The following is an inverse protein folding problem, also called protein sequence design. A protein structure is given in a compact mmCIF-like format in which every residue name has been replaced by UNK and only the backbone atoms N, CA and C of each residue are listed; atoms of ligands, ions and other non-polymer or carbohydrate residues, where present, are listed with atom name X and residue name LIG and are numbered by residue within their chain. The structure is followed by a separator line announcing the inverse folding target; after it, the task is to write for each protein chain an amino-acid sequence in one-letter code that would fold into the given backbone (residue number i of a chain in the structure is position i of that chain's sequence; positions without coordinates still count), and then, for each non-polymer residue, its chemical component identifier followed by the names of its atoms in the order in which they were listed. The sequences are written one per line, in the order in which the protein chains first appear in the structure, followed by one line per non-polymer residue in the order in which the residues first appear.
data_IF_151088899860
#
_entry.id   IF_151088899860
#
_cell.length_a   1.000
_cell.length_b   1.000
_cell.length_c   1.000
_cell.angle_alpha   90.00
_cell.angle_beta   90.00
_cell.angle_gamma   90.00
#
_symmetry.space_group_name_H-M   'P 1'
#
loop_
_entity.id
_entity.type
_entity.pdbx_description
1 polymer ?
#
# COMPACT_ATOMS: atom_id res chain seq x y z
N UNK A 1 -3.77 -0.71 11.67
CA UNK A 1 -2.86 -2.01 12.20
C UNK A 1 -2.17 -2.51 10.87
N UNK A 2 -0.56 -2.72 11.25
CA UNK A 2 -0.09 -3.61 10.49
C UNK A 2 -0.60 -5.10 10.16
N UNK A 3 -0.97 -5.30 8.74
CA UNK A 3 -1.09 -6.88 8.25
C UNK A 3 -0.33 -7.53 7.47
N UNK A 4 -0.32 -8.84 7.76
CA UNK A 4 1.13 -9.57 6.60
C UNK A 4 0.87 -9.14 5.31
N UNK A 5 2.07 -9.46 4.71
CA UNK A 5 1.93 -9.11 3.24
C UNK A 5 2.12 -10.62 2.62
N UNK A 6 1.43 -10.58 2.00
CA UNK A 6 1.12 -11.82 1.11
C UNK A 6 1.96 -12.07 -0.20
N UNK A 7 2.52 -13.62 0.14
CA UNK A 7 3.62 -13.90 -1.15
C UNK A 7 3.29 -14.34 -2.60
N UNK A 8 3.84 -14.08 -3.65
CA UNK A 8 3.74 -14.82 -4.66
C UNK A 8 3.42 -16.32 -4.42
N UNK A 9 2.35 -16.14 -5.25
CA UNK A 9 1.04 -17.51 -5.54
C UNK A 9 0.26 -17.86 -4.66
N UNK A 10 -0.50 -16.57 -3.82
CA UNK A 10 -1.49 -16.34 -3.38
C UNK A 10 -2.57 -15.83 -4.50
N UNK A 11 -3.66 -17.08 -4.87
CA UNK A 11 -4.79 -16.54 -5.59
C UNK A 11 -5.54 -14.85 -5.76
N UNK A 12 -5.66 -14.70 -4.31
CA UNK A 12 -5.90 -13.13 -4.29
C UNK A 12 -5.16 -11.88 -5.26
N UNK A 13 -3.81 -12.27 -5.22
CA UNK A 13 -2.72 -11.53 -5.98
C UNK A 13 -3.55 -11.92 -7.64
N UNK A 14 -4.00 -12.92 -8.02
CA UNK A 14 -4.18 -13.11 -9.15
C UNK A 14 -5.39 -12.43 -9.95
N UNK A 15 -6.75 -11.90 -8.91
CA UNK A 15 -7.48 -11.52 -8.99
C UNK A 15 -8.33 -10.03 -9.45
N UNK A 16 -8.83 -9.84 -10.35
CA UNK A 16 -9.20 -8.40 -10.32
C UNK A 16 -9.80 -7.98 -8.92
N UNK A 17 -9.05 -6.59 -8.56
CA UNK A 17 -9.72 -5.94 -7.62
C UNK A 17 -11.15 -5.27 -7.63
N UNK A 18 -11.93 -5.16 -6.53
CA UNK A 18 -13.09 -4.56 -6.67
C UNK A 18 -13.09 -3.35 -6.27
N UNK A 19 -14.12 -2.60 -7.16
CA UNK A 19 -14.16 -1.29 -6.81
C UNK A 19 -14.18 -1.15 -5.60
N UNK A 20 -13.93 0.33 -5.39
CA UNK A 20 -14.39 1.14 -3.61
C UNK A 20 -15.50 1.68 -3.70
N UNK A 21 -16.67 1.36 -2.68
CA UNK A 21 -17.63 2.92 -2.53
C UNK A 21 -17.05 3.55 -1.43
N UNK A 22 -17.06 4.85 -1.89
CA UNK A 22 -16.45 5.86 -1.04
C UNK A 22 -17.89 6.62 -0.41
N UNK A 23 -19.13 5.80 -0.74
CA UNK A 23 -20.01 6.57 0.08
C UNK A 23 -20.04 5.67 1.73
N UNK A 24 -19.11 4.57 2.13
CA UNK A 24 -18.51 4.46 3.18
C UNK A 24 -17.34 4.76 3.68
N UNK A 25 -17.58 5.86 4.64
CA UNK A 25 -15.79 6.34 4.75
C UNK A 25 -15.53 5.98 5.68
N UNK A 26 -15.95 4.96 6.83
CA UNK A 26 -15.70 4.61 8.00
C UNK A 26 -14.80 3.07 7.68
N UNK A 27 -15.00 2.36 6.92
CA UNK A 27 -14.24 0.98 6.43
C UNK A 27 -13.00 1.66 5.52
N UNK A 28 -13.59 2.62 4.95
CA UNK A 28 -11.99 3.30 3.93
C UNK A 28 -11.24 4.04 4.64
N UNK A 29 -11.44 4.45 5.74
CA UNK A 29 -10.57 5.38 6.43
C UNK A 29 -9.58 4.05 7.57
N UNK A 30 -10.43 3.22 7.80
CA UNK A 30 -9.35 2.09 8.69
C UNK A 30 -8.35 1.46 7.46
N UNK A 31 -9.07 1.41 6.32
CA UNK A 31 -8.39 0.45 5.00
C UNK A 31 -7.14 1.00 4.89
N UNK A 32 -7.23 2.54 4.77
CA UNK A 32 -6.21 3.45 3.86
C UNK A 32 -5.14 3.14 5.46
N UNK A 33 -5.92 3.33 6.73
CA UNK A 33 -4.70 3.33 7.95
C UNK A 33 -3.40 2.32 7.92
N UNK A 34 -4.40 0.72 7.74
CA UNK A 34 -3.64 -0.77 7.62
C UNK A 34 -2.56 -0.71 6.60
N UNK A 35 -3.03 0.24 5.53
CA UNK A 35 -1.88 0.29 4.01
C UNK A 35 -0.64 1.10 4.62
N UNK A 36 -0.95 1.48 4.87
CA UNK A 36 -0.09 2.95 5.72
C UNK A 36 0.98 2.23 6.69
N UNK A 37 0.60 1.71 7.63
CA UNK A 37 0.95 0.97 8.90
C UNK A 37 1.54 -0.16 7.94
N UNK A 38 1.65 -1.04 7.37
CA UNK A 38 2.14 -1.94 6.76
C UNK A 38 3.26 -1.78 5.85
N UNK A 39 2.76 -0.41 4.91
CA UNK A 39 3.92 0.17 4.28
C UNK A 39 5.17 0.32 5.01
N UNK A 40 5.40 1.11 5.65
CA UNK A 40 5.91 1.57 6.46
C UNK A 40 6.82 0.91 7.16
N UNK A 41 6.07 -0.14 8.15
CA UNK A 41 6.52 -1.24 9.05
C UNK A 41 7.17 -2.01 7.77
N UNK A 42 7.36 -2.80 6.45
CA UNK A 42 7.96 -3.33 5.79
C UNK A 42 9.13 -2.34 5.09
N UNK A 43 9.29 -0.78 5.05
CA UNK A 43 10.15 -0.30 4.70
C UNK A 43 9.55 -0.04 2.72
N UNK A 44 8.41 -0.41 2.70
CA UNK A 44 8.09 -0.13 1.21
C UNK A 44 8.05 1.37 0.79
N UNK A 45 7.63 1.23 -0.61
CA UNK A 45 7.65 2.68 -1.39
C UNK A 45 6.48 2.95 -1.21
N UNK A 46 5.28 1.37 -1.59
CA UNK A 46 3.63 1.66 -1.97
C UNK A 46 3.20 0.44 -1.60
N UNK A 47 1.98 -0.11 -1.66
CA UNK A 47 1.18 -1.29 -1.02
C UNK A 47 -0.14 -1.14 -1.57
N UNK A 48 -0.66 -2.24 -2.41
CA UNK A 48 -1.77 -2.41 -2.54
C UNK A 48 -2.85 -3.23 -1.47
N UNK A 49 -4.13 -2.85 -1.70
CA UNK A 49 -4.93 -3.83 -0.86
C UNK A 49 -5.01 -5.20 -0.78
N UNK A 50 -4.64 -5.69 -2.07
CA UNK A 50 -4.48 -6.98 -2.31
C UNK A 50 -3.41 -7.75 -1.78
N UNK A 51 -2.60 -7.22 -1.71
CA UNK A 51 -0.72 -7.62 -1.31
C UNK A 51 -1.21 -7.63 0.81
N UNK A 52 -2.42 -7.02 1.31
CA UNK A 52 -2.59 -7.20 3.07
C UNK A 52 -3.93 -8.46 2.68
N UNK A 53 -4.24 -8.96 1.45
CA UNK A 53 -5.69 -10.30 1.41
C UNK A 53 -6.67 -9.44 1.26
N UNK A 54 -7.02 -8.33 1.34
CA UNK A 54 -7.91 -7.15 0.38
C UNK A 54 -8.17 -6.89 -1.09
N UNK A 55 -9.18 -7.82 -1.13
CA UNK A 55 -9.75 -7.50 -2.89
C UNK A 55 -10.35 -6.61 -3.00
N UNK A 56 -9.75 -4.74 -2.83
CA UNK A 56 -10.50 -4.10 -3.20
C UNK A 56 -9.20 -2.94 -4.00
N UNK A 57 -9.69 -2.21 -4.86
CA UNK A 57 -8.92 -1.72 -5.70
C UNK A 57 -8.60 -0.36 -5.30
N UNK A 58 -7.25 -0.09 -4.41
CA UNK A 58 -7.00 0.65 -3.70
C UNK A 58 -5.44 0.44 -3.55
N UNK A 59 -4.47 1.49 -3.52
CA UNK A 59 -2.92 2.03 -3.40
C UNK A 59 -2.72 3.00 -2.35
N UNK A 60 -1.81 2.47 -1.53
CA UNK A 60 -1.03 3.59 -1.31
C UNK A 60 0.73 3.71 -1.44
N UNK A 61 1.18 5.37 -1.96
CA UNK A 61 2.32 5.44 -2.06
C UNK A 61 3.77 6.86 -1.97
N UNK A 62 4.55 6.18 -0.89
CA UNK A 62 4.75 7.39 -0.84
C UNK A 62 6.39 8.00 -1.84
N UNK A 63 6.77 9.20 -2.14
CA UNK A 63 7.69 9.22 -2.77
C UNK A 63 8.37 10.67 -2.13
N UNK A 64 8.42 11.01 -1.04
CA UNK A 64 8.53 11.80 -0.44
C UNK A 64 10.31 11.56 -0.19
N UNK A 65 10.96 10.61 -0.52
CA UNK A 65 12.08 10.06 -0.42
C UNK A 65 12.91 10.60 -1.37
N UNK A 66 12.07 10.64 -2.58
CA UNK A 66 12.77 11.48 -4.41
C UNK A 66 12.76 13.11 -3.75
N UNK A 67 12.49 13.58 -3.11
CA UNK A 67 12.12 15.14 -2.72
C UNK A 67 13.51 15.88 -2.30
N UNK A 68 14.50 14.89 -1.69
CA UNK A 68 15.60 15.30 -1.52
C UNK A 68 16.95 15.35 -2.61
N UNK A 69 16.44 15.86 -3.69
CA UNK A 69 17.72 15.56 -5.43
C UNK A 69 18.72 16.58 -5.14
N UNK A 70 19.21 17.24 -3.99
CA UNK A 70 20.27 17.61 -2.95
C UNK A 70 21.30 16.63 -2.98
N UNK A 71 20.78 15.30 -2.24
CA UNK A 71 21.47 14.09 -1.98
C UNK A 71 21.80 12.84 -3.07
N UNK A 72 21.24 13.08 -4.41
CA UNK A 72 21.35 11.75 -5.24
C UNK A 72 22.42 12.30 -5.65
N UNK A 73 23.15 13.70 -5.95
CA UNK A 73 24.56 14.00 -6.30
C UNK A 73 25.68 13.49 -5.33
N UNK A 74 25.85 12.89 -4.39
CA UNK A 74 25.95 12.88 -2.96
C UNK A 74 26.99 11.61 -2.85
N UNK A 75 26.68 11.03 -3.90
CA UNK A 75 26.48 9.56 -3.59
C UNK A 75 27.87 9.36 -5.07
N UNK A 76 28.29 9.81 -5.64
CA UNK A 76 29.59 9.39 -6.57
C UNK A 76 31.11 10.56 -6.24
#
# INVERSE_FOLDING_TARGET
MIRPILAYGDPILKKKALEINIDEPGELKSLIKDLWDTMYNAKGVGIAAPQIGISKSIFVADFSFFKDEDNFLKMN
#
